data_IF_223831652279
#
_entry.id   IF_223831652279
#
_cell.length_a   1.000
_cell.length_b   1.000
_cell.length_c   1.000
_cell.angle_alpha   90.00
_cell.angle_beta   90.00
_cell.angle_gamma   90.00
#
_symmetry.space_group_name_H-M   'P 1'
#
loop_
_entity.id
_entity.type
_entity.pdbx_description
1 polymer ?
#
# COMPACT_ATOMS: atom_id res chain seq x y z
N UNK A 1 -31.17 -50.86 35.22
CA UNK A 1 -30.53 -49.43 35.08
C UNK A 1 -29.08 -49.34 35.21
N UNK A 2 -28.36 -50.23 34.15
CA UNK A 2 -27.39 -50.41 33.35
C UNK A 2 -26.82 -49.89 31.75
N UNK A 3 -28.12 -49.59 31.20
CA UNK A 3 -28.36 -48.69 29.92
C UNK A 3 -28.39 -47.11 29.61
N UNK A 4 -28.38 -46.22 30.54
CA UNK A 4 -28.47 -45.30 30.59
C UNK A 4 -27.15 -44.34 31.16
N UNK A 5 -26.32 -45.42 31.71
CA UNK A 5 -25.16 -44.40 32.19
C UNK A 5 -23.78 -44.13 31.31
N UNK A 6 -24.29 -45.43 30.13
CA UNK A 6 -23.17 -45.00 28.70
C UNK A 6 -23.85 -44.57 27.92
N UNK A 7 -24.85 -43.80 28.06
CA UNK A 7 -25.55 -43.06 26.85
C UNK A 7 -25.34 -41.41 27.80
N UNK A 8 -25.54 -41.23 28.72
CA UNK A 8 -24.11 -39.85 29.58
C UNK A 8 -22.94 -39.94 29.30
N UNK A 9 -22.27 -40.76 29.49
CA UNK A 9 -21.08 -40.83 29.07
C UNK A 9 -20.18 -40.75 27.42
N UNK A 10 -21.11 -41.42 27.05
CA UNK A 10 -20.91 -40.66 25.30
C UNK A 10 -21.29 -39.43 24.87
N UNK A 11 -22.19 -38.94 25.34
CA UNK A 11 -23.07 -37.46 25.54
C UNK A 11 -21.59 -36.35 25.94
N UNK A 12 -21.49 -36.98 26.71
CA UNK A 12 -20.15 -35.93 27.17
C UNK A 12 -18.78 -35.67 27.10
N UNK A 13 -18.31 -37.41 26.48
CA UNK A 13 -17.53 -37.40 25.57
C UNK A 13 -17.86 -36.32 23.74
N UNK A 14 -18.61 -36.36 23.38
CA UNK A 14 -19.11 -35.67 22.50
C UNK A 14 -19.33 -34.60 22.31
N UNK A 15 -19.62 -34.27 23.48
CA UNK A 15 -19.82 -32.66 23.83
C UNK A 15 -18.30 -32.05 24.18
N UNK A 16 -17.47 -33.08 24.93
CA UNK A 16 -15.79 -32.39 25.02
C UNK A 16 -15.08 -32.32 23.49
N UNK A 17 -15.39 -33.15 22.33
CA UNK A 17 -14.72 -33.20 21.45
C UNK A 17 -15.38 -31.75 20.41
N UNK A 18 -16.41 -31.25 20.22
CA UNK A 18 -16.94 -30.40 20.31
C UNK A 18 -16.44 -28.95 20.50
N UNK A 19 -15.39 -28.67 21.56
CA UNK A 19 -15.02 -27.78 22.18
C UNK A 19 -13.67 -27.49 21.40
N UNK A 20 -13.21 -28.16 20.57
CA UNK A 20 -11.64 -28.22 20.23
C UNK A 20 -11.13 -27.89 18.80
N UNK A 21 -12.15 -27.17 18.38
CA UNK A 21 -11.47 -26.69 16.49
C UNK A 21 -11.85 -25.02 17.01
N UNK A 22 -11.29 -23.98 17.59
CA UNK A 22 -11.33 -23.05 17.36
C UNK A 22 -9.61 -22.94 17.62
N UNK A 23 -9.32 -23.38 16.26
CA UNK A 23 -7.68 -23.15 15.75
C UNK A 23 -7.70 -21.90 15.26
N UNK A 24 -7.63 -20.95 16.80
CA UNK A 24 -7.19 -19.14 15.94
C UNK A 24 -6.14 -19.18 15.06
N UNK A 25 -6.31 -19.13 14.28
CA UNK A 25 -5.28 -19.06 12.76
C UNK A 25 -4.43 -17.73 12.84
N UNK A 26 -4.51 -17.49 14.27
CA UNK A 26 -3.68 -15.66 14.10
C UNK A 26 -1.99 -16.01 13.60
N UNK A 27 -1.41 -15.07 13.08
CA UNK A 27 -0.26 -15.05 12.48
C UNK A 27 0.48 -15.17 13.57
N UNK A 28 2.12 -15.42 13.52
CA UNK A 28 2.67 -15.62 15.11
C UNK A 28 3.42 -13.78 14.59
N UNK A 29 4.09 -13.20 15.66
CA UNK A 29 4.56 -12.41 15.37
C UNK A 29 5.73 -11.96 14.47
N UNK A 30 5.94 -13.29 14.78
CA UNK A 30 7.31 -13.40 13.66
C UNK A 30 6.98 -13.21 12.05
N UNK A 31 5.84 -14.20 11.94
CA UNK A 31 5.65 -13.99 10.50
C UNK A 31 5.09 -12.69 10.23
N UNK A 32 4.06 -12.16 11.34
CA UNK A 32 3.42 -10.67 10.51
C UNK A 32 4.53 -9.55 10.31
N UNK A 33 5.41 -9.80 10.99
CA UNK A 33 6.56 -9.00 10.92
C UNK A 33 7.70 -9.14 9.92
N UNK A 34 7.74 -9.82 9.28
CA UNK A 34 8.49 -10.62 7.78
C UNK A 34 7.62 -10.58 7.35
N UNK A 35 6.69 -10.50 6.87
CA UNK A 35 5.36 -10.45 6.22
C UNK A 35 5.17 -9.25 5.56
N UNK A 36 4.87 -8.69 7.07
CA UNK A 36 4.98 -7.02 7.11
C UNK A 36 5.55 -6.11 6.18
N UNK A 37 7.33 -6.27 6.68
CA UNK A 37 8.65 -5.76 5.79
C UNK A 37 8.87 -6.10 4.23
N UNK A 38 7.77 -7.29 4.14
CA UNK A 38 8.37 -7.82 2.68
C UNK A 38 7.27 -6.75 1.53
N UNK A 39 5.50 -6.66 2.30
CA UNK A 39 4.59 -6.09 1.86
C UNK A 39 5.34 -4.59 2.04
N UNK A 40 5.43 -4.23 2.72
CA UNK A 40 5.85 -2.37 3.04
C UNK A 40 6.95 -2.33 2.01
N UNK A 41 7.75 -2.51 1.86
CA UNK A 41 8.85 -2.78 0.83
C UNK A 41 8.38 -2.48 -0.57
N UNK A 42 8.05 -3.47 -1.12
CA UNK A 42 6.97 -3.45 -2.07
C UNK A 42 6.50 -2.40 -2.25
N UNK A 43 5.45 -2.30 -1.36
CA UNK A 43 4.82 -0.58 -1.35
C UNK A 43 5.52 0.37 -1.45
N UNK A 44 6.67 0.30 -0.65
CA UNK A 44 7.84 1.71 -1.20
C UNK A 44 8.24 1.84 -2.57
N UNK A 45 8.81 1.08 -3.00
CA UNK A 45 8.84 0.73 -4.63
C UNK A 45 8.22 0.92 -5.26
N UNK A 46 6.97 0.78 -5.62
CA UNK A 46 5.71 0.83 -6.28
C UNK A 46 5.09 2.44 -5.90
N UNK A 47 4.67 2.51 -5.17
CA UNK A 47 4.60 3.92 -4.60
C UNK A 47 5.17 5.14 -4.40
N UNK A 48 6.77 4.66 -4.39
CA UNK A 48 8.16 5.41 -4.37
C UNK A 48 7.74 6.72 -3.22
N UNK A 49 7.71 6.08 -2.27
CA UNK A 49 7.61 6.32 -0.78
C UNK A 49 8.56 7.19 0.15
N UNK A 50 8.31 8.19 0.69
CA UNK A 50 9.39 8.65 1.26
C UNK A 50 9.68 7.49 2.60
N UNK A 51 10.68 8.11 3.32
CA UNK A 51 11.29 7.09 4.46
C UNK A 51 10.00 6.84 5.90
N UNK A 52 9.57 8.40 6.08
CA UNK A 52 8.86 8.50 6.98
C UNK A 52 7.23 7.77 6.54
N UNK A 53 7.00 7.61 4.62
CA UNK A 53 5.88 7.08 4.76
C UNK A 53 6.19 5.61 4.60
N UNK A 54 6.78 5.47 4.56
CA UNK A 54 7.49 3.83 4.59
C UNK A 54 7.67 3.51 6.08
N UNK A 55 8.20 4.05 7.03
CA UNK A 55 7.91 3.88 8.75
C UNK A 55 6.66 3.37 8.77
N UNK A 56 5.31 4.47 8.42
CA UNK A 56 4.02 4.14 9.01
C UNK A 56 3.22 2.83 8.34
N UNK A 57 3.81 2.84 6.98
CA UNK A 57 2.55 1.43 5.70
C UNK A 57 3.48 0.71 6.47
N UNK A 58 4.84 0.19 7.11
CA UNK A 58 5.45 -0.87 7.98
C UNK A 58 4.45 -1.23 9.39
N UNK A 59 4.11 -0.09 10.58
CA UNK A 59 3.63 -0.27 10.97
C UNK A 59 2.26 -0.50 11.41
N UNK A 60 1.36 -0.15 10.33
CA UNK A 60 -0.06 -0.02 9.51
C UNK A 60 0.16 -1.47 9.28
N UNK A 61 0.80 -1.51 8.23
CA UNK A 61 0.52 -3.76 7.68
C UNK A 61 1.13 -4.33 8.67
N UNK A 62 1.71 -4.36 9.70
CA UNK A 62 2.32 -4.92 10.70
C UNK A 62 0.85 -5.19 11.67
N UNK A 63 0.29 -4.16 11.99
CA UNK A 63 -1.10 -3.95 12.86
C UNK A 63 -2.02 -4.62 12.07
N UNK A 64 -2.74 -5.18 10.89
CA UNK A 64 -3.03 -5.41 10.09
C UNK A 64 -3.15 -7.06 10.14
N UNK A 65 -1.95 -7.09 10.01
CA UNK A 65 -1.09 -9.24 9.64
C UNK A 65 -1.82 -9.38 11.37
N UNK A 66 -1.09 -8.69 12.55
CA UNK A 66 -1.58 -9.50 13.58
C UNK A 66 -3.01 -9.04 13.92
N UNK A 67 -3.64 -8.38 13.54
CA UNK A 67 -5.04 -8.82 13.58
C UNK A 67 -5.83 -9.47 13.06
N UNK A 68 -6.02 -10.23 12.24
CA UNK A 68 -6.31 -11.07 11.32
C UNK A 68 -5.98 -12.29 11.84
N UNK A 69 -7.24 -12.94 12.44
CA UNK A 69 -7.37 -14.40 13.26
C UNK A 69 -8.28 -15.61 12.46
N UNK A 70 -8.91 -15.29 11.46
CA UNK A 70 -9.70 -16.34 10.73
C UNK A 70 -10.22 -15.75 9.07
N UNK A 71 -10.55 -16.51 8.48
CA UNK A 71 -11.13 -15.97 7.47
C UNK A 71 -11.67 -14.66 6.72
N UNK A 72 -12.71 -14.40 8.24
CA UNK A 72 -13.56 -13.32 7.83
C UNK A 72 -13.20 -11.90 7.59
N UNK A 73 -11.88 -12.04 8.55
CA UNK A 73 -11.40 -10.90 8.98
C UNK A 73 -10.12 -10.41 7.82
N UNK A 74 -9.85 -10.96 6.73
CA UNK A 74 -9.02 -10.74 5.63
C UNK A 74 -10.11 -9.12 4.91
N UNK A 75 -11.39 -9.25 4.52
CA UNK A 75 -11.86 -8.21 4.55
C UNK A 75 -12.94 -7.74 4.80
N UNK A 76 -12.49 -7.24 6.32
CA UNK A 76 -12.97 -7.18 7.82
C UNK A 76 -13.06 -5.67 8.32
N UNK A 77 -13.01 -5.59 9.62
CA UNK A 77 -12.65 -4.24 10.11
C UNK A 77 -11.15 -3.93 9.94
N UNK A 78 -10.22 -4.48 10.37
CA UNK A 78 -8.87 -4.55 10.35
C UNK A 78 -8.25 -4.23 8.66
N UNK A 79 -8.85 -4.81 7.74
CA UNK A 79 -8.58 -4.38 6.39
C UNK A 79 -9.28 -3.02 6.63
N UNK A 80 -10.35 -2.69 6.65
CA UNK A 80 -11.01 -1.70 6.49
C UNK A 80 -10.19 -0.29 7.08
N UNK A 81 -9.48 -0.58 8.83
CA UNK A 81 -9.08 0.36 9.50
C UNK A 81 -7.73 0.09 8.43
N UNK A 82 -6.82 -0.61 8.63
CA UNK A 82 -5.74 -0.62 7.36
C UNK A 82 -6.02 0.27 6.50
N UNK A 83 -6.67 0.48 5.63
CA UNK A 83 -7.18 1.57 4.26
C UNK A 83 -6.92 2.42 4.69
N UNK A 84 -7.89 3.06 5.43
CA UNK A 84 -8.32 4.37 6.14
C UNK A 84 -7.09 4.75 6.62
N UNK A 85 -6.16 4.32 7.30
CA UNK A 85 -4.97 4.37 7.94
C UNK A 85 -3.51 4.84 6.84
N UNK A 86 -4.13 4.08 6.09
CA UNK A 86 -3.18 3.93 4.38
C UNK A 86 -3.48 5.68 3.89
N UNK A 87 -4.42 5.92 3.36
CA UNK A 87 -5.33 6.85 2.83
C UNK A 87 -4.96 8.42 3.60
N UNK A 88 -4.29 8.45 5.36
CA UNK A 88 -3.89 9.23 5.84
C UNK A 88 -2.87 9.36 5.42
N UNK A 89 -1.47 8.20 5.43
CA UNK A 89 -0.16 8.40 5.41
C UNK A 89 0.15 8.61 3.88
N UNK A 90 -0.73 7.57 2.48
CA UNK A 90 -0.23 8.22 1.24
C UNK A 90 -0.65 9.49 0.69
N UNK A 91 -0.32 10.00 -0.50
CA UNK A 91 -0.97 11.09 -1.39
C UNK A 91 -2.02 10.39 -2.14
N UNK A 92 -2.66 11.07 -2.87
CA UNK A 92 -3.66 10.71 -3.27
C UNK A 92 -3.54 9.88 -4.54
N UNK A 93 -2.53 10.35 -5.34
CA UNK A 93 -1.92 9.60 -6.48
C UNK A 93 -1.35 8.48 -5.92
N UNK A 94 -0.88 8.27 -4.59
CA UNK A 94 -0.26 7.02 -4.17
C UNK A 94 -0.61 6.06 -3.87
N UNK A 95 -2.46 6.96 -2.89
CA UNK A 95 -3.62 6.27 -2.87
C UNK A 95 -4.29 5.03 -3.57
N UNK A 96 -4.61 6.08 -4.66
CA UNK A 96 -5.22 5.49 -6.00
C UNK A 96 -4.15 4.31 -6.76
N UNK A 97 -3.01 4.63 -7.01
CA UNK A 97 -2.49 3.52 -7.43
C UNK A 97 -2.14 1.95 -6.41
N UNK A 98 -1.85 2.72 -5.60
CA UNK A 98 -2.22 1.17 -4.30
C UNK A 98 -3.74 0.61 -4.47
N UNK A 99 -4.74 1.19 -4.38
CA UNK A 99 -5.94 0.30 -4.57
C UNK A 99 -5.78 -0.15 -6.30
N UNK A 100 -5.25 -0.05 -7.32
CA UNK A 100 -5.31 -0.63 -8.99
C UNK A 100 -4.26 -1.89 -8.52
N UNK A 101 -3.57 -1.68 -7.19
CA UNK A 101 -2.19 -3.15 -7.49
C UNK A 101 -3.20 -3.73 -5.81
N UNK A 102 -4.45 -4.91 -6.72
CA UNK A 102 -4.84 -5.99 -5.97
C UNK A 102 -3.97 -6.51 -4.89
N UNK A 103 -3.17 -7.17 -5.22
CA UNK A 103 -2.20 -8.17 -4.47
C UNK A 103 -1.49 -6.57 -3.14
N UNK A 104 -1.54 -5.46 -3.33
CA UNK A 104 -1.35 -4.50 -2.08
C UNK A 104 -2.47 -4.12 -1.26
N UNK A 105 -3.76 -3.82 -2.36
CA UNK A 105 -5.30 -3.41 -1.91
C UNK A 105 -5.89 -5.02 -0.60
N UNK A 106 -5.71 -5.47 -1.67
CA UNK A 106 -6.23 -7.28 -0.79
C UNK A 106 -4.93 -8.05 -0.28
N UNK A 107 -4.32 -7.86 0.58
CA UNK A 107 -2.81 -8.57 1.02
C UNK A 107 -3.06 -9.68 1.14
N UNK A 108 -4.19 -10.49 1.65
CA UNK A 108 -4.21 -11.83 2.14
C UNK A 108 -5.51 -12.55 1.22
N UNK A 109 -5.13 -13.39 1.53
CA UNK A 109 -6.76 -14.61 0.33
C UNK A 109 -6.10 -15.58 1.74
N UNK A 110 -7.93 -16.07 1.81
CA UNK A 110 -7.71 -17.85 2.82
C UNK A 110 -7.60 -19.00 1.60
N UNK A 111 -7.24 -19.61 1.55
CA UNK A 111 -7.11 -20.79 0.77
C UNK A 111 -6.56 -22.07 1.68
N UNK A 112 -7.42 -22.92 1.47
CA UNK A 112 -7.05 -24.48 1.52
C UNK A 112 -6.64 -24.53 3.30
N UNK A 113 -7.45 -23.54 3.83
CA UNK A 113 -6.93 -23.31 5.59
C UNK A 113 -5.70 -22.68 6.26
N UNK A 114 -5.12 -22.05 5.14
CA UNK A 114 -3.58 -21.41 5.03
C UNK A 114 -3.85 -19.83 4.86
N UNK A 115 -3.36 -18.86 5.68
CA UNK A 115 -2.83 -17.31 4.82
C UNK A 115 -1.98 -17.64 3.49
N UNK A 116 -2.80 -17.14 2.52
CA UNK A 116 -1.62 -16.72 1.25
C UNK A 116 -1.84 -15.15 0.99
N UNK A 117 -0.07 -15.29 0.89
CA UNK A 117 0.05 -13.44 0.99
C UNK A 117 -0.41 -13.60 -0.61
N UNK A 118 -0.92 -12.30 -0.97
CA UNK A 118 -1.12 -11.77 -2.91
C UNK A 118 0.25 -11.48 -2.93
N UNK A 119 0.91 -10.59 -2.64
CA UNK A 119 1.77 -9.89 -3.55
C UNK A 119 3.02 -10.80 -3.55
N UNK A 120 2.95 -12.16 -3.43
CA UNK A 120 4.13 -13.36 -3.93
C UNK A 120 3.92 -13.64 -4.98
N UNK A 121 2.65 -13.76 -5.56
CA UNK A 121 2.24 -13.96 -7.14
C UNK A 121 2.97 -12.93 -7.99
N UNK A 122 3.20 -11.47 -7.46
CA UNK A 122 3.74 -10.16 -8.11
C UNK A 122 5.06 -10.82 -8.09
N UNK A 123 5.79 -10.96 -7.13
CA UNK A 123 7.23 -10.73 -6.26
C UNK A 123 7.52 -12.06 -5.83
N UNK A 124 7.94 -13.06 -6.70
CA UNK A 124 7.87 -14.33 -6.41
C UNK A 124 9.58 -14.67 -5.48
N UNK A 125 10.77 -13.70 -6.28
CA UNK A 125 11.84 -13.49 -5.12
C UNK A 125 11.58 -12.49 -3.62
N UNK A 126 11.61 -13.87 -2.59
CA UNK A 126 11.09 -12.97 -0.96
C UNK A 126 12.18 -12.63 -0.55
N UNK A 127 13.69 -13.13 -1.15
CA UNK A 127 15.03 -12.42 -0.67
C UNK A 127 15.20 -11.65 -1.15
N UNK A 128 14.68 -10.99 -2.05
CA UNK A 128 14.99 -9.26 -2.70
C UNK A 128 14.46 -7.97 -2.07
N UNK A 129 15.23 -7.17 -1.47
CA UNK A 129 14.39 -6.24 -0.85
C UNK A 129 14.88 -5.07 -2.11
N UNK A 130 14.04 -3.86 -1.71
CA UNK A 130 14.25 -2.60 -2.53
C UNK A 130 15.31 -1.09 -1.94
N UNK A 131 14.86 -1.11 -0.59
CA UNK A 131 15.12 -0.64 0.42
C UNK A 131 15.50 -0.98 1.40
N UNK A 132 16.93 -0.17 2.28
CA UNK A 132 16.92 -0.66 3.79
C UNK A 132 15.55 -0.37 4.44
N UNK A 133 15.50 -1.84 5.60
CA UNK A 133 14.28 -1.48 6.68
C UNK A 133 14.32 -0.79 7.49
N UNK A 134 12.77 -0.36 7.37
CA UNK A 134 12.42 0.80 8.09
C UNK A 134 12.58 1.00 9.73
N UNK A 135 13.03 2.43 10.02
CA UNK A 135 13.40 2.63 11.60
C UNK A 135 12.30 1.92 12.61
N UNK A 136 10.84 2.25 12.14
CA UNK A 136 10.11 0.71 12.68
C UNK A 136 9.81 -0.22 13.34
N UNK A 137 10.87 -1.08 11.88
CA UNK A 137 10.98 -2.31 12.17
C UNK A 137 11.63 -2.82 13.12
N UNK A 138 12.74 -2.24 13.95
CA UNK A 138 13.43 -2.55 15.22
C UNK A 138 12.62 -1.94 16.38
N UNK A 139 11.58 -1.06 16.43
CA UNK A 139 11.24 -0.06 17.88
C UNK A 139 9.68 -0.66 17.70
N UNK A 140 8.80 -0.74 16.51
CA UNK A 140 7.21 -0.86 16.49
C UNK A 140 6.46 -2.55 16.84
N UNK A 141 6.23 -2.67 17.64
CA UNK A 141 5.73 -3.78 18.65
C UNK A 141 3.99 -3.81 18.10
N UNK A 142 3.44 -2.95 17.62
CA UNK A 142 1.91 -3.10 17.50
C UNK A 142 1.00 -2.33 18.12
N UNK A 143 -0.16 -2.23 17.61
CA UNK A 143 -1.30 -1.45 18.69
C UNK A 143 -2.01 -0.04 18.20
N UNK A 144 -1.03 0.72 17.18
CA UNK A 144 -2.01 1.84 16.41
C UNK A 144 -3.24 1.74 16.11
N UNK A 145 -3.30 0.74 15.30
CA UNK A 145 -5.32 0.19 15.11
C UNK A 145 -6.28 0.28 16.30
N UNK A 146 -5.85 0.13 17.53
CA UNK A 146 -6.40 -0.01 18.55
C UNK A 146 -6.60 1.31 19.16
N UNK A 147 -5.73 2.26 18.47
CA UNK A 147 -5.77 3.86 19.15
C UNK A 147 -7.46 4.38 18.27
N UNK A 148 -7.31 5.63 18.21
CA UNK A 148 -8.22 6.89 17.64
C UNK A 148 -8.04 6.44 16.14
N UNK A 149 -9.59 6.09 15.00
CA UNK A 149 -9.22 5.97 13.78
C UNK A 149 -8.55 7.24 12.91
N UNK A 150 -8.51 8.17 13.83
CA UNK A 150 -7.55 9.63 13.17
C UNK A 150 -6.07 9.52 13.43
N UNK A 151 -5.32 8.37 13.86
CA UNK A 151 -4.09 8.13 14.74
C UNK A 151 -3.01 8.54 13.77
N UNK A 152 -3.27 8.50 12.26
CA UNK A 152 -2.55 8.55 11.45
C UNK A 152 -2.60 9.91 10.54
N UNK A 153 -3.62 10.44 10.81
CA UNK A 153 -4.45 11.82 10.44
C UNK A 153 -3.61 12.65 11.17
N UNK A 154 -3.34 12.59 12.47
CA UNK A 154 -2.88 13.33 13.75
C UNK A 154 -1.73 13.54 13.25
N UNK A 155 -0.77 12.40 13.07
CA UNK A 155 0.77 12.05 13.37
C UNK A 155 1.63 12.67 12.42
N UNK A 156 0.69 13.42 11.46
CA UNK A 156 1.02 13.94 10.27
C UNK A 156 2.79 13.90 9.44
N UNK A 157 2.13 12.37 8.64
CA UNK A 157 3.54 12.17 8.21
C UNK A 157 3.65 13.00 6.88
N UNK A 158 5.23 12.75 6.80
CA UNK A 158 5.57 13.90 6.12
C UNK A 158 5.09 13.03 4.66
N UNK A 159 4.88 13.61 3.85
CA UNK A 159 4.54 13.41 2.25
C UNK A 159 5.07 14.18 0.95
N UNK A 160 5.43 13.68 0.03
CA UNK A 160 6.13 14.50 -1.27
C UNK A 160 4.96 15.73 -1.60
N UNK A 161 5.67 16.68 -1.76
CA UNK A 161 4.64 17.81 -2.10
C UNK A 161 4.37 17.86 -3.68
N UNK A 162 4.94 16.93 -4.45
CA UNK A 162 3.71 16.92 -5.69
C UNK A 162 3.69 15.41 -6.21
N UNK A 163 2.85 14.68 -6.90
CA UNK A 163 2.68 13.91 -7.75
C UNK A 163 4.95 13.58 -8.67
N UNK A 164 5.01 12.28 -8.75
CA UNK A 164 6.09 12.11 -9.53
C UNK A 164 5.84 12.77 -11.23
N UNK A 165 6.29 13.33 -11.13
CA UNK A 165 6.52 14.01 -12.66
C UNK A 165 7.45 12.76 -13.77
N UNK A 166 6.22 11.74 -14.32
CA UNK A 166 6.82 11.30 -14.97
C UNK A 166 8.32 11.73 -15.91
N UNK A 167 9.25 11.08 -15.90
CA UNK A 167 10.81 11.41 -16.71
C UNK A 167 10.18 10.81 -17.86
N UNK A 168 10.18 11.34 -18.88
CA UNK A 168 9.69 11.02 -20.15
C UNK A 168 11.30 11.29 -21.15
N UNK A 169 12.32 10.24 -20.38
CA UNK A 169 13.71 9.94 -20.72
C UNK A 169 13.16 9.59 -22.56
N UNK A 170 12.92 10.80 -23.06
CA UNK A 170 13.50 10.28 -24.58
C UNK A 170 14.67 10.90 -25.04
N UNK A 171 15.69 10.85 -24.62
CA UNK A 171 16.69 11.29 -25.28
C UNK A 171 17.41 10.56 -26.80
N UNK A 172 16.35 11.99 -27.29
CA UNK A 172 16.74 11.95 -28.85
C UNK A 172 18.24 12.30 -28.97
N UNK A 173 19.69 11.68 -29.02
CA UNK A 173 20.79 12.10 -29.50
C UNK A 173 20.65 12.55 -31.38
N UNK A 174 20.34 13.21 -31.93
CA UNK A 174 20.71 13.56 -32.91
C UNK A 174 21.44 14.87 -33.53
N UNK A 175 22.69 14.44 -33.67
CA UNK A 175 23.68 15.17 -33.98
C UNK A 175 23.72 15.12 -35.77
N UNK A 176 23.28 16.84 -35.73
CA UNK A 176 23.75 17.55 -37.72
C UNK A 176 24.44 18.90 -36.89
N UNK A 177 25.19 18.42 -38.23
CA UNK A 177 26.53 20.00 -37.92
C UNK A 177 25.81 20.95 -38.61
N UNK A 178 27.07 21.89 -38.76
CA UNK A 178 27.20 23.23 -39.04
C UNK A 178 26.69 23.89 -40.43
N UNK A 179 26.45 24.77 -40.72
CA UNK A 179 26.05 25.65 -41.25
C UNK A 179 26.22 26.97 -41.09
N UNK A 180 26.80 27.84 -41.83
CA UNK A 180 27.24 28.71 -41.31
C UNK A 180 26.58 30.04 -42.58
N UNK A 181 25.76 30.98 -42.45
CA UNK A 181 26.08 32.58 -43.55
C UNK A 181 25.12 33.29 -42.91
N UNK A 182 26.13 34.03 -42.88
CA UNK A 182 25.90 35.39 -42.98
C UNK A 182 25.13 36.24 -43.68
N UNK A 183 24.03 37.08 -43.63
CA UNK A 183 24.41 38.58 -43.72
C UNK A 183 22.48 39.27 -43.99
N UNK A 184 23.06 40.08 -43.21
CA UNK A 184 22.74 42.23 -43.59
C UNK A 184 21.22 42.36 -43.60
N UNK A 185 21.11 43.41 -42.99
CA UNK A 185 20.78 44.63 -42.90
C UNK A 185 19.34 45.29 -43.56
N UNK A 186 18.29 45.49 -42.83
CA UNK A 186 17.22 46.64 -44.02
C UNK A 186 16.50 47.45 -42.90
N UNK A 187 16.52 48.38 -42.68
CA UNK A 187 15.62 49.10 -41.84
C UNK A 187 14.49 49.60 -42.45
N UNK A 188 13.49 50.38 -42.24
CA UNK A 188 12.56 51.29 -42.26
C UNK A 188 10.98 51.15 -42.10
N UNK A 189 11.02 52.09 -40.67
CA UNK A 189 9.39 53.05 -40.80
C UNK A 189 8.36 52.60 -41.72
N UNK A 190 7.27 52.60 -40.98
CA UNK A 190 6.15 53.23 -41.30
C UNK A 190 5.20 53.23 -40.92
N UNK A 191 3.92 54.05 -40.20
CA UNK A 191 2.55 53.90 -39.36
C UNK A 191 1.91 54.86 -40.39
N UNK A 192 0.79 55.44 -40.61
CA UNK A 192 -0.64 55.08 -40.06
C UNK A 192 -1.55 55.02 -40.75
N UNK A 193 -2.82 54.70 -40.38
CA UNK A 193 -3.73 55.16 -40.49
C UNK A 193 -5.15 54.55 -41.01
N UNK A 194 -6.22 54.53 -39.86
CA UNK A 194 -7.52 55.13 -39.44
C UNK A 194 -8.58 54.77 -40.79
N UNK A 195 -9.62 54.49 -40.21
CA UNK A 195 -10.85 54.69 -40.65
C UNK A 195 -12.22 53.22 -40.87
N UNK A 196 -12.78 53.33 -40.07
CA UNK A 196 -14.32 53.51 -39.66
C UNK A 196 -15.29 53.01 -40.55
N UNK A 197 -16.26 53.25 -39.49
CA UNK A 197 -17.65 52.69 -39.60
C UNK A 197 -18.29 51.11 -40.78
N UNK A 198 -19.11 50.39 -39.90
CA UNK A 198 -20.43 51.44 -39.75
C UNK A 198 -21.36 50.22 -40.76
N UNK A 199 -22.63 49.76 -40.24
CA UNK A 199 -23.95 49.61 -39.88
C UNK A 199 -23.98 48.42 -40.84
N UNK A 200 -24.75 46.81 -40.07
CA UNK A 200 -26.22 47.06 -39.99
C UNK A 200 -26.65 45.57 -39.32
#
# INVERSE_FOLDING_TARGET
MKKTIVSTKRLMIMAMMMVMTITANAMSYTTAKNEALFLSDKMAYELNLTDAQYDAVYEINLDYLMSVNGRNDAYGTWWNRRNTDLKYVLTAWQYEKFMDMSYFYRPLTWKNGNWTFNVYSHYSNRSHFYKARPKAYVSYKGGNNKKSDRFYADKKVNKPASTPTAKNGHSNNGKTMAGNSNNKKGNTTAKPNDNNRHIA
#
